data_IF_388373183785
#
_entry.id   IF_388373183785
#
_cell.length_a   1.000
_cell.length_b   1.000
_cell.length_c   1.000
_cell.angle_alpha   90.00
_cell.angle_beta   90.00
_cell.angle_gamma   90.00
#
_symmetry.space_group_name_H-M   'P 1'
#
loop_
_entity.id
_entity.type
_entity.pdbx_description
1 polymer ?
#
# COMPACT_ATOMS: atom_id res chain seq x y z
N UNK A 1 -4.75 36.01 -5.55
CA UNK A 1 -5.06 35.37 -6.25
C UNK A 1 -3.72 35.17 -6.79
N UNK A 2 -2.89 33.30 -6.81
CA UNK A 2 -2.14 33.10 -6.80
C UNK A 2 -2.09 32.08 -8.04
N UNK A 3 -1.78 31.92 -9.24
CA UNK A 3 -1.75 31.43 -10.68
C UNK A 3 -1.01 29.98 -10.49
N UNK A 4 -1.54 28.95 -9.97
CA UNK A 4 -1.22 27.78 -10.40
C UNK A 4 -0.79 26.84 -11.81
N UNK A 5 0.92 26.83 -11.64
CA UNK A 5 1.46 26.11 -13.02
C UNK A 5 1.02 25.24 -13.57
N UNK A 6 0.75 23.81 -12.12
CA UNK A 6 0.26 22.99 -12.72
C UNK A 6 -1.21 22.45 -12.79
N UNK A 7 -2.11 23.35 -12.44
CA UNK A 7 -3.29 23.21 -12.53
C UNK A 7 -4.04 23.91 -13.41
N UNK A 8 -3.29 25.56 -13.99
CA UNK A 8 -3.43 26.53 -14.74
C UNK A 8 -4.93 26.95 -14.07
N UNK A 9 -4.42 27.11 -12.94
CA UNK A 9 -6.14 28.30 -12.07
C UNK A 9 -5.42 29.00 -11.19
N UNK A 10 -6.13 30.14 -10.92
CA UNK A 10 -5.79 30.97 -10.08
C UNK A 10 -6.78 30.49 -8.64
N UNK A 11 -5.77 30.90 -7.70
CA UNK A 11 -6.04 29.98 -6.64
C UNK A 11 -6.40 31.08 -5.36
N UNK A 12 -7.56 31.45 -4.47
CA UNK A 12 -7.14 32.48 -4.02
C UNK A 12 -6.01 32.08 -2.62
N UNK A 13 -5.71 33.20 -2.40
CA UNK A 13 -4.75 33.52 -1.29
C UNK A 13 -4.91 34.57 -0.52
N UNK A 14 -4.46 34.24 0.56
CA UNK A 14 -4.39 35.55 1.70
C UNK A 14 -3.04 35.43 2.56
N UNK A 15 -3.10 36.54 2.72
CA UNK A 15 -1.82 36.74 3.76
C UNK A 15 -1.85 37.69 4.13
N UNK A 16 -1.02 37.62 5.68
CA UNK A 16 -1.13 38.85 6.66
C UNK A 16 -0.11 39.82 6.58
N UNK A 17 -0.31 40.84 6.10
CA UNK A 17 0.39 42.34 5.58
C UNK A 17 1.04 43.23 6.67
N UNK A 18 -0.14 42.94 7.77
CA UNK A 18 0.40 43.52 9.07
C UNK A 18 -0.74 43.26 9.93
N UNK A 19 0.25 43.04 11.59
CA UNK A 19 -0.97 42.35 12.83
C UNK A 19 -0.18 42.98 13.95
N UNK A 20 -1.40 43.90 14.65
CA UNK A 20 -0.93 44.57 15.93
C UNK A 20 -1.67 43.75 17.00
N UNK A 21 -1.02 43.45 18.24
CA UNK A 21 -1.48 42.40 19.12
C UNK A 21 -1.55 43.69 20.29
N UNK A 22 -2.75 43.70 21.18
CA UNK A 22 -2.26 44.47 22.27
C UNK A 22 -3.27 43.75 23.45
N UNK A 23 -2.94 43.38 24.88
CA UNK A 23 -3.56 42.67 25.54
C UNK A 23 -2.92 43.17 27.18
N UNK A 24 -4.48 43.35 28.01
CA UNK A 24 -4.52 43.85 29.52
C UNK A 24 -4.77 42.29 29.98
N UNK A 25 -4.11 42.31 31.15
CA UNK A 25 -4.84 41.75 32.19
C UNK A 25 -6.46 41.58 32.61
N UNK A 26 -7.28 41.09 32.72
CA UNK A 26 -8.59 40.60 33.08
C UNK A 26 -9.12 39.65 34.24
N UNK A 27 -10.28 39.86 34.69
CA UNK A 27 -10.40 39.01 35.97
C UNK A 27 -11.83 37.96 35.07
N UNK A 28 -11.98 37.16 35.24
CA UNK A 28 -13.05 36.36 35.00
C UNK A 28 -13.75 35.92 36.33
N UNK A 29 -15.22 36.55 36.55
CA UNK A 29 -16.02 36.69 37.24
C UNK A 29 -17.08 35.58 36.97
N UNK A 30 -17.63 35.07 38.09
CA UNK A 30 -18.40 34.00 37.78
C UNK A 30 -19.98 34.44 37.42
N UNK A 31 -20.67 34.06 36.68
CA UNK A 31 -21.96 34.96 36.40
C UNK A 31 -22.96 34.63 37.10
N UNK A 32 -22.86 33.93 37.95
CA UNK A 32 -23.66 33.91 39.48
C UNK A 32 -23.15 34.73 40.47
N UNK A 33 -24.38 36.22 40.70
CA UNK A 33 -24.33 37.07 41.93
C UNK A 33 -23.99 36.44 43.35
N UNK A 34 -23.13 35.84 43.59
CA UNK A 34 -22.69 35.67 45.37
C UNK A 34 -21.48 35.22 45.57
N UNK A 35 -20.63 34.03 44.09
CA UNK A 35 -19.46 34.26 44.78
C UNK A 35 -18.22 35.40 44.91
N UNK A 36 -17.52 35.83 45.58
CA UNK A 36 -16.73 36.88 45.41
C UNK A 36 -15.52 36.09 45.11
N UNK A 37 -15.27 35.47 44.45
CA UNK A 37 -14.02 34.69 43.83
C UNK A 37 -13.68 35.16 42.12
N UNK A 38 -12.76 35.65 42.20
CA UNK A 38 -12.71 36.54 40.61
C UNK A 38 -10.52 35.75 40.48
N UNK A 39 -11.00 35.04 39.22
CA UNK A 39 -9.67 34.34 38.70
C UNK A 39 -9.02 35.39 37.44
N UNK A 40 -7.88 35.81 37.82
CA UNK A 40 -7.38 36.80 37.36
C UNK A 40 -6.78 35.88 36.31
N UNK A 41 -6.08 36.74 35.05
CA UNK A 41 -5.72 36.08 33.86
C UNK A 41 -4.82 37.41 33.46
N UNK A 42 -3.79 36.47 33.67
CA UNK A 42 -2.76 37.84 33.30
C UNK A 42 -1.87 37.91 31.24
N UNK A 43 -1.79 36.94 30.93
CA UNK A 43 -1.53 36.71 29.87
C UNK A 43 -2.40 35.79 28.41
N UNK A 44 -3.56 36.21 28.70
CA UNK A 44 -4.42 35.73 27.48
C UNK A 44 -3.93 35.16 26.02
N UNK A 45 -2.93 35.94 25.46
CA UNK A 45 -2.32 35.53 24.49
C UNK A 45 -1.82 33.59 24.52
N UNK A 46 -1.70 33.83 25.80
CA UNK A 46 -0.34 32.36 26.06
C UNK A 46 -1.37 31.22 25.77
N UNK A 47 -2.93 31.28 25.81
CA UNK A 47 -3.99 30.62 25.45
C UNK A 47 -4.23 29.50 24.32
N UNK A 48 -4.89 28.70 24.05
CA UNK A 48 -4.57 28.04 23.02
C UNK A 48 -5.69 27.87 21.90
N UNK A 49 -6.72 28.51 22.85
CA UNK A 49 -8.31 28.59 22.12
C UNK A 49 -9.03 29.87 22.44
N UNK A 50 -8.42 31.28 22.36
CA UNK A 50 -8.84 32.39 22.74
C UNK A 50 -9.79 33.00 21.60
N UNK A 51 -11.41 32.62 22.08
CA UNK A 51 -12.27 33.02 21.04
C UNK A 51 -12.38 34.39 21.02
N UNK A 52 -11.86 34.91 20.11
CA UNK A 52 -12.08 37.16 19.41
C UNK A 52 -13.29 36.99 19.23
N UNK A 53 -13.90 37.65 18.69
CA UNK A 53 -15.09 37.98 18.24
C UNK A 53 -14.77 38.95 17.23
N UNK A 54 -15.07 39.29 16.04
CA UNK A 54 -14.51 40.36 14.88
C UNK A 54 -15.54 40.95 15.25
N UNK A 55 -15.17 42.68 15.58
CA UNK A 55 -15.35 44.15 15.77
C UNK A 55 -15.55 44.80 14.62
N UNK A 56 -14.96 44.53 13.57
CA UNK A 56 -14.76 45.24 12.78
C UNK A 56 -14.06 44.22 11.24
N UNK A 57 -14.87 44.58 9.93
CA UNK A 57 -14.24 43.74 9.19
C UNK A 57 -14.17 44.97 7.96
N UNK A 58 -13.20 45.27 6.83
CA UNK A 58 -13.76 46.25 5.92
C UNK A 58 -12.95 45.57 4.85
N UNK A 59 -12.74 45.32 3.75
CA UNK A 59 -12.28 45.09 2.80
C UNK A 59 -12.19 46.12 2.01
N UNK A 60 -10.88 46.37 1.56
CA UNK A 60 -10.18 47.29 1.07
C UNK A 60 -9.74 47.65 -0.45
N UNK A 61 -10.71 47.38 -1.84
CA UNK A 61 -10.39 46.56 -2.77
C UNK A 61 -9.46 47.78 -3.83
N UNK A 62 -8.03 46.89 -4.47
CA UNK A 62 -7.36 47.66 -5.57
C UNK A 62 -7.99 47.81 -6.30
N UNK A 63 -7.72 49.03 -6.67
CA UNK A 63 -7.85 49.88 -7.69
C UNK A 63 -6.90 49.53 -9.09
N UNK A 64 -7.56 48.44 -9.90
CA UNK A 64 -6.64 47.99 -10.82
C UNK A 64 -6.23 49.35 -11.91
N UNK A 65 -4.93 50.07 -12.31
CA UNK A 65 -4.90 50.30 -13.47
C UNK A 65 -4.28 49.36 -14.45
N UNK A 66 -4.50 49.94 -16.33
CA UNK A 66 -4.12 49.56 -16.98
C UNK A 66 -2.94 48.89 -17.47
N UNK A 67 -1.73 49.33 -16.59
CA UNK A 67 -0.65 49.15 -16.83
C UNK A 67 -0.10 48.04 -15.18
N UNK A 68 -0.96 47.97 -14.07
CA UNK A 68 -1.26 46.67 -13.62
C UNK A 68 -0.97 45.47 -13.63
N UNK A 69 -2.42 45.52 -14.84
CA UNK A 69 -2.68 43.89 -15.55
C UNK A 69 -1.70 43.41 -15.92
N UNK A 70 -1.00 44.22 -16.88
CA UNK A 70 0.65 43.28 -17.26
C UNK A 70 1.38 43.25 -16.07
N UNK A 71 1.90 43.82 -15.17
CA UNK A 71 2.79 43.75 -14.34
C UNK A 71 1.74 42.02 -13.57
N UNK A 72 0.48 42.10 -13.04
CA UNK A 72 0.11 40.68 -12.23
C UNK A 72 0.69 39.55 -13.21
N UNK A 73 0.11 39.78 -14.61
CA UNK A 73 0.41 38.03 -15.21
C UNK A 73 1.63 38.01 -15.36
N UNK A 74 2.84 38.82 -15.53
CA UNK A 74 4.26 38.11 -15.44
C UNK A 74 4.53 37.57 -14.05
N UNK A 75 4.21 38.49 -13.18
CA UNK A 75 4.30 38.26 -11.76
C UNK A 75 3.50 36.86 -11.08
N UNK A 76 2.90 36.46 -11.44
CA UNK A 76 1.40 35.30 -11.66
C UNK A 76 0.76 35.54 -10.00
N UNK A 77 0.52 36.90 -9.60
CA UNK A 77 0.24 37.62 -8.42
C UNK A 77 -1.01 38.53 -8.72
N UNK A 78 -2.09 38.22 -8.03
CA UNK A 78 -3.22 39.42 -8.63
C UNK A 78 -3.60 39.47 -7.04
N UNK A 79 -3.42 40.83 -6.62
CA UNK A 79 -4.17 41.38 -5.61
C UNK A 79 -5.46 41.52 -5.76
N UNK A 80 -6.28 41.13 -4.99
CA UNK A 80 -7.73 41.12 -5.18
C UNK A 80 -8.17 42.28 -4.40
N UNK A 81 -7.21 42.91 -3.53
CA UNK A 81 -7.56 44.11 -2.09
C UNK A 81 -6.84 43.67 -1.21
N UNK A 82 -7.11 44.29 0.14
CA UNK A 82 -6.59 44.64 1.51
C UNK A 82 -8.04 44.10 2.72
N UNK A 83 -7.82 43.01 3.28
CA UNK A 83 -9.10 43.07 4.10
C UNK A 83 -8.21 43.71 5.27
N UNK A 84 -9.00 44.65 6.09
CA UNK A 84 -8.74 44.47 7.78
C UNK A 84 -9.86 44.18 8.97
N UNK A 85 -9.38 43.64 9.62
CA UNK A 85 -10.39 42.73 10.37
C UNK A 85 -9.42 43.21 12.15
N UNK A 86 -10.86 43.95 12.46
CA UNK A 86 -10.24 44.17 14.25
C UNK A 86 -11.24 42.67 15.62
N UNK A 87 -10.19 41.70 15.51
CA UNK A 87 -10.71 41.52 16.54
C UNK A 87 -10.70 41.56 17.68
N UNK A 88 -11.60 41.22 19.35
CA UNK A 88 -11.48 41.72 20.25
C UNK A 88 -12.31 40.76 21.40
N UNK A 89 -11.97 40.27 22.47
CA UNK A 89 -12.72 40.23 23.61
C UNK A 89 -13.74 40.92 24.35
N UNK A 90 -15.24 40.97 24.27
CA UNK A 90 -15.83 41.81 24.24
C UNK A 90 -15.90 41.72 26.27
N UNK A 91 -16.35 42.58 27.20
CA UNK A 91 -16.42 42.88 28.16
C UNK A 91 -17.46 42.77 28.49
N UNK A 92 -17.61 41.04 29.42
CA UNK A 92 -19.38 40.91 29.61
C UNK A 92 -19.33 39.22 28.53
N UNK A 93 -18.65 38.98 27.67
CA UNK A 93 -18.34 37.88 27.19
C UNK A 93 -17.88 36.04 28.19
N UNK A 94 -18.85 35.60 27.98
CA UNK A 94 -18.52 34.31 28.73
C UNK A 94 -17.53 33.52 27.89
N UNK A 95 -16.40 33.31 29.02
CA UNK A 95 -15.44 32.19 28.70
C UNK A 95 -15.34 31.45 29.79
N UNK A 96 -15.03 30.24 28.89
CA UNK A 96 -14.33 29.16 29.59
C UNK A 96 -12.59 28.86 30.27
N UNK A 97 -12.28 29.22 31.21
CA UNK A 97 -10.74 28.83 31.69
C UNK A 97 -10.49 27.67 32.06
N UNK A 98 -9.32 26.70 31.25
CA UNK A 98 -9.34 25.75 31.75
C UNK A 98 -7.64 25.83 32.37
N UNK A 99 -7.04 25.60 33.53
CA UNK A 99 -5.62 25.62 34.35
C UNK A 99 -5.91 25.46 35.45
N UNK A 100 -4.23 25.65 35.50
CA UNK A 100 -4.25 25.60 37.37
C UNK A 100 -4.19 26.63 37.64
N UNK A 101 -5.20 26.72 38.79
CA UNK A 101 -4.95 27.78 39.85
C UNK A 101 -4.52 27.98 40.96
N UNK A 102 -3.86 29.47 40.62
CA UNK A 102 -3.16 29.42 41.91
C UNK A 102 -2.91 30.71 42.88
N UNK A 103 -3.33 30.64 43.93
CA UNK A 103 -3.80 31.65 44.75
C UNK A 103 -2.30 32.53 45.43
N UNK A 104 -1.98 33.48 44.29
CA UNK A 104 -1.14 35.03 44.92
C UNK A 104 -1.65 35.99 45.13
N UNK A 105 -1.49 36.78 46.45
CA UNK A 105 -1.71 37.67 47.08
C UNK A 105 -2.75 38.14 47.10
N UNK A 106 -3.39 37.12 47.33
CA UNK A 106 -5.40 37.31 48.16
C UNK A 106 -5.85 37.72 46.21
N UNK A 107 -5.22 37.26 45.42
CA UNK A 107 -5.98 37.03 43.86
C UNK A 107 -5.36 35.67 43.60
N UNK A 108 -6.86 35.07 42.64
CA UNK A 108 -6.43 33.71 42.45
C UNK A 108 -6.19 33.90 40.82
N UNK A 109 -4.89 33.05 40.19
CA UNK A 109 -4.35 33.50 38.84
C UNK A 109 -4.28 32.45 38.14
N UNK A 110 -4.89 32.06 37.07
CA UNK A 110 -5.05 30.73 35.90
C UNK A 110 -3.73 31.02 35.72
N UNK A 111 -3.09 30.38 35.39
CA UNK A 111 -1.80 29.35 34.89
C UNK A 111 -1.89 28.30 34.25
N UNK A 112 -1.03 28.01 33.52
CA UNK A 112 -0.55 26.66 32.73
C UNK A 112 -0.23 25.54 34.06
N UNK A 113 -0.71 24.00 33.80
CA UNK A 113 -0.61 23.30 35.09
C UNK A 113 0.90 22.71 35.18
N UNK A 114 1.42 22.84 34.21
CA UNK A 114 3.34 22.50 33.78
C UNK A 114 4.10 23.11 33.03
N UNK A 115 5.26 23.06 33.05
CA UNK A 115 6.23 23.68 32.45
C UNK A 115 5.63 23.48 30.71
N UNK A 116 5.88 23.60 30.10
CA UNK A 116 5.45 23.68 28.41
C UNK A 116 4.11 23.13 27.94
N UNK A 117 3.09 23.19 29.31
CA UNK A 117 1.85 23.18 28.90
C UNK A 117 1.35 24.77 28.69
N UNK A 118 0.24 24.84 27.41
CA UNK A 118 -0.68 26.34 27.50
C UNK A 118 -1.87 25.93 28.55
N UNK A 119 -2.06 26.71 28.77
CA UNK A 119 -3.76 26.97 29.33
C UNK A 119 -5.05 27.31 28.68
N UNK A 120 -5.98 26.66 28.84
CA UNK A 120 -7.11 27.29 27.77
C UNK A 120 -8.08 28.06 28.17
N UNK A 121 -8.33 29.65 27.03
CA UNK A 121 -9.47 30.46 27.13
C UNK A 121 -9.88 30.18 26.42
N UNK A 122 -11.37 29.56 25.99
CA UNK A 122 -12.04 29.17 25.35
C UNK A 122 -13.51 30.16 25.48
N UNK A 123 -14.39 30.72 24.32
CA UNK A 123 -15.52 30.84 24.08
C UNK A 123 -16.48 29.75 24.41
N UNK A 124 -16.36 28.52 24.26
CA UNK A 124 -17.11 27.42 24.55
C UNK A 124 -17.15 27.36 25.40
N UNK A 125 -17.86 25.92 26.31
CA UNK A 125 -18.21 25.52 27.44
C UNK A 125 -17.73 24.30 27.14
N UNK A 126 -16.91 23.83 28.47
CA UNK A 126 -16.19 22.54 29.14
C UNK A 126 -16.66 21.73 28.53
N UNK A 127 -17.81 21.05 27.78
CA UNK A 127 -18.52 20.26 27.54
C UNK A 127 -17.91 19.70 25.87
N UNK A 128 -18.38 20.62 25.22
CA UNK A 128 -18.02 21.21 23.53
C UNK A 128 -16.55 21.02 23.71
N UNK A 129 -15.55 21.71 24.49
CA UNK A 129 -14.38 21.64 23.95
C UNK A 129 -13.78 19.83 24.87
N UNK A 130 -14.14 19.35 25.59
CA UNK A 130 -13.87 17.90 26.06
C UNK A 130 -14.64 16.82 24.94
N UNK A 131 -15.99 17.24 24.39
CA UNK A 131 -16.14 16.36 23.04
C UNK A 131 -15.82 16.87 22.18
N UNK A 132 -15.29 17.81 21.48
CA UNK A 132 -14.23 17.84 20.44
C UNK A 132 -12.90 17.28 20.28
N UNK A 133 -12.47 16.93 21.53
CA UNK A 133 -11.03 15.88 21.98
C UNK A 133 -11.32 14.75 21.98
N UNK A 134 -12.26 14.13 22.39
CA UNK A 134 -12.88 13.29 22.88
C UNK A 134 -13.27 12.19 20.92
N UNK A 135 -14.25 13.28 20.47
CA UNK A 135 -14.37 12.56 18.85
C UNK A 135 -12.92 12.50 17.82
N UNK A 136 -12.36 13.31 18.01
CA UNK A 136 -10.89 13.32 17.33
C UNK A 136 -10.11 12.17 17.77
N UNK A 137 -10.10 11.56 19.29
CA UNK A 137 -9.55 10.39 19.25
C UNK A 137 -10.36 9.25 19.22
N UNK A 138 -11.93 9.44 19.05
CA UNK A 138 -12.58 7.68 18.67
C UNK A 138 -12.15 8.06 17.21
N UNK A 139 -12.55 8.57 16.48
CA UNK A 139 -12.28 8.53 15.14
C UNK A 139 -10.89 7.65 14.78
N UNK A 140 -9.82 8.52 15.62
CA UNK A 140 -8.60 7.58 14.93
C UNK A 140 -8.55 6.36 15.96
N UNK A 141 -9.09 5.81 16.73
CA UNK A 141 -9.15 4.44 17.55
C UNK A 141 -10.27 4.03 16.70
N UNK A 142 -11.08 4.18 16.63
CA UNK A 142 -11.65 3.29 14.57
C UNK A 142 -10.94 3.03 13.89
N UNK A 143 -10.36 4.20 12.87
CA UNK A 143 -9.77 3.75 12.27
C UNK A 143 -8.33 2.61 11.81
N UNK A 144 -7.62 3.07 13.19
CA UNK A 144 -6.86 2.00 13.88
C UNK A 144 -7.25 0.73 13.71
N UNK A 145 -8.43 0.59 14.05
CA UNK A 145 -9.03 -0.87 14.15
C UNK A 145 -9.84 -1.46 13.01
N UNK A 146 -10.17 -0.54 11.75
CA UNK A 146 -10.29 -1.20 10.78
C UNK A 146 -8.99 -1.80 9.84
N UNK A 147 -8.19 -0.61 10.01
CA UNK A 147 -6.68 -1.00 9.38
C UNK A 147 -6.07 -2.46 9.60
N UNK A 148 -6.26 -2.18 11.50
CA UNK A 148 -5.70 -3.45 12.02
C UNK A 148 -6.10 -4.77 11.45
N UNK A 149 -7.41 -4.90 11.30
CA UNK A 149 -8.32 -5.54 10.85
C UNK A 149 -8.25 -6.11 9.19
N UNK A 150 -8.32 -5.40 8.52
CA UNK A 150 -7.93 -5.14 7.06
C UNK A 150 -6.68 -5.89 7.21
N UNK A 151 -5.72 -5.23 7.86
CA UNK A 151 -4.15 -6.25 7.69
C UNK A 151 -3.81 -7.53 7.86
N UNK A 152 -4.45 -7.92 9.12
CA UNK A 152 -5.09 -9.01 9.73
C UNK A 152 -5.83 -10.36 8.53
N UNK A 153 -6.82 -10.12 8.02
CA UNK A 153 -7.40 -10.98 6.88
C UNK A 153 -6.97 -10.83 5.77
N UNK A 154 -6.00 -9.67 5.51
CA UNK A 154 -5.18 -10.07 3.90
C UNK A 154 -3.76 -10.52 4.54
N UNK A 155 -3.00 -10.64 5.63
CA UNK A 155 -2.24 -11.37 6.12
C UNK A 155 -2.88 -13.33 5.83
N UNK A 156 -3.85 -13.08 6.50
CA UNK A 156 -4.50 -14.38 6.73
C UNK A 156 -4.59 -15.02 5.27
N UNK A 157 -5.50 -14.09 4.29
CA UNK A 157 -5.66 -14.29 2.82
C UNK A 157 -4.56 -15.49 2.21
N UNK A 158 -3.25 -14.02 2.35
CA UNK A 158 -1.82 -14.49 1.70
C UNK A 158 -1.07 -15.92 2.21
N UNK A 159 -1.14 -16.27 3.82
CA UNK A 159 -0.87 -16.79 4.19
C UNK A 159 -1.51 -18.57 4.18
N UNK A 160 -3.12 -18.47 3.65
CA UNK A 160 -4.10 -19.64 3.34
C UNK A 160 -3.81 -19.71 1.81
N UNK A 161 -3.55 -18.59 0.75
CA UNK A 161 -3.39 -19.04 -0.44
C UNK A 161 -1.59 -19.49 -0.28
N UNK A 162 -0.54 -19.24 0.24
CA UNK A 162 0.46 -19.80 0.16
C UNK A 162 0.33 -21.21 0.77
N UNK A 163 0.31 -21.50 1.41
CA UNK A 163 -0.41 -22.90 2.21
C UNK A 163 -1.21 -24.01 1.21
N UNK A 164 -2.20 -23.24 0.47
CA UNK A 164 -2.50 -24.21 -0.29
C UNK A 164 -1.90 -24.68 -1.26
N UNK A 165 -1.17 -23.16 -1.43
CA UNK A 165 -0.35 -23.71 -3.14
C UNK A 165 0.99 -24.82 -2.66
N UNK A 166 1.43 -24.28 -1.42
CA UNK A 166 2.44 -25.15 -0.68
C UNK A 166 2.72 -26.70 -0.71
N UNK A 167 1.08 -27.09 -0.46
CA UNK A 167 0.46 -28.38 0.00
C UNK A 167 0.23 -29.52 -1.73
N UNK A 168 -0.02 -28.14 -2.73
CA UNK A 168 -0.21 -28.80 -4.03
C UNK A 168 0.96 -29.21 -4.44
N UNK A 169 2.20 -28.36 -4.44
CA UNK A 169 3.62 -28.91 -4.96
C UNK A 169 4.27 -29.44 -4.12
N UNK A 170 3.87 -30.07 -2.85
CA UNK A 170 4.39 -31.42 -2.09
C UNK A 170 3.71 -32.36 -2.89
N UNK A 171 2.13 -32.52 -2.92
CA UNK A 171 1.34 -33.38 -3.23
C UNK A 171 2.09 -33.80 -4.84
N UNK A 172 2.22 -33.01 -5.76
CA UNK A 172 2.93 -33.24 -7.12
C UNK A 172 4.28 -34.03 -7.14
N UNK A 173 5.16 -33.37 -5.48
CA UNK A 173 6.25 -34.30 -5.68
C UNK A 173 6.43 -35.72 -5.15
N UNK A 174 4.82 -35.78 -4.17
CA UNK A 174 4.87 -37.32 -4.05
C UNK A 174 4.55 -37.85 -4.78
N UNK A 175 3.67 -37.71 -5.55
CA UNK A 175 2.84 -37.95 -7.29
C UNK A 175 4.02 -38.62 -8.03
N UNK A 176 5.40 -37.57 -8.28
CA UNK A 176 6.34 -37.79 -9.41
C UNK A 176 7.30 -39.24 -8.45
N UNK A 177 7.11 -38.57 -7.13
CA UNK A 177 8.19 -39.84 -6.80
C UNK A 177 7.48 -41.10 -6.68
N UNK A 178 5.93 -41.25 -6.57
CA UNK A 178 5.21 -42.83 -6.64
C UNK A 178 5.92 -43.33 -7.69
N UNK A 179 5.48 -42.31 -8.52
CA UNK A 179 5.44 -42.76 -10.44
C UNK A 179 6.71 -42.74 -10.96
N UNK A 180 8.17 -42.44 -10.51
CA UNK A 180 9.19 -42.99 -10.65
C UNK A 180 9.51 -43.96 -9.79
N UNK A 181 9.22 -44.61 -8.56
CA UNK A 181 9.50 -45.80 -8.13
C UNK A 181 8.41 -46.77 -8.43
N UNK A 182 7.72 -46.75 -9.21
CA UNK A 182 6.68 -47.72 -9.65
C UNK A 182 7.53 -47.83 -11.25
N UNK A 183 8.26 -47.12 -11.74
CA UNK A 183 8.90 -47.05 -12.91
C UNK A 183 10.14 -47.89 -12.94
N UNK A 184 10.94 -47.86 -11.82
CA UNK A 184 12.19 -48.54 -11.34
C UNK A 184 11.39 -49.79 -10.75
N UNK A 185 11.14 -49.82 -10.08
CA UNK A 185 9.83 -51.38 -9.57
C UNK A 185 9.51 -52.17 -10.87
N UNK A 186 9.11 -51.82 -12.05
CA UNK A 186 8.84 -52.05 -13.19
C UNK A 186 10.32 -52.78 -13.95
N UNK A 187 11.25 -52.44 -14.11
CA UNK A 187 12.82 -52.24 -14.70
C UNK A 187 13.61 -53.32 -14.03
N UNK A 188 12.95 -53.45 -12.49
CA UNK A 188 13.66 -54.39 -11.66
C UNK A 188 13.32 -55.90 -11.86
N UNK A 189 11.58 -55.80 -11.78
CA UNK A 189 11.31 -57.05 -12.20
C UNK A 189 11.11 -57.31 -13.56
N UNK A 190 11.56 -56.91 -14.57
CA UNK A 190 12.05 -57.16 -15.68
C UNK A 190 12.96 -58.12 -15.73
N UNK A 191 13.00 -59.36 -16.60
CA UNK A 191 13.99 -60.21 -16.52
C UNK A 191 14.95 -59.81 -17.21
N UNK A 192 16.35 -60.20 -16.81
CA UNK A 192 17.51 -59.87 -17.68
C UNK A 192 17.30 -60.44 -18.96
N UNK A 193 16.83 -61.79 -18.98
CA UNK A 193 16.19 -62.37 -20.58
C UNK A 193 15.50 -61.41 -21.68
N UNK A 194 14.29 -60.71 -20.83
CA UNK A 194 13.42 -59.34 -21.18
C UNK A 194 14.06 -58.83 -22.11
N UNK A 195 15.29 -58.08 -21.67
CA UNK A 195 16.16 -57.21 -21.94
C UNK A 195 17.23 -57.00 -23.32
N UNK A 196 17.64 -58.52 -22.91
CA UNK A 196 18.05 -58.80 -24.33
C UNK A 196 17.45 -59.94 -25.14
N UNK A 197 16.25 -59.82 -25.28
CA UNK A 197 15.42 -60.50 -26.21
C UNK A 197 14.87 -59.12 -26.76
N UNK A 198 14.73 -58.40 -26.33
CA UNK A 198 14.47 -57.01 -27.05
C UNK A 198 15.51 -56.42 -27.53
N UNK A 199 16.97 -56.31 -27.63
CA UNK A 199 17.96 -56.25 -28.52
C UNK A 199 18.03 -57.32 -29.61
N UNK A 200 17.06 -58.34 -29.26
CA UNK A 200 17.66 -59.43 -30.29
C UNK A 200 16.67 -59.46 -30.93
N UNK A 201 15.30 -58.86 -30.94
CA UNK A 201 13.72 -58.78 -31.73
C UNK A 201 14.05 -57.22 -32.70
N UNK A 202 13.49 -57.74 -34.30
CA UNK A 202 13.36 -56.81 -35.03
C UNK A 202 12.87 -55.22 -34.41
N UNK A 203 13.17 -54.23 -34.79
CA UNK A 203 12.78 -52.87 -34.56
C UNK A 203 11.99 -52.29 -34.93
N UNK A 204 11.51 -53.12 -36.29
CA UNK A 204 9.90 -52.87 -36.72
C UNK A 204 9.14 -53.66 -36.64
N UNK A 205 8.57 -54.55 -36.56
CA UNK A 205 7.53 -55.58 -35.83
C UNK A 205 7.89 -55.56 -33.99
N UNK A 206 8.95 -55.85 -33.41
CA UNK A 206 8.99 -56.04 -32.11
C UNK A 206 8.35 -57.22 -31.44
N UNK A 207 8.24 -58.24 -32.94
CA UNK A 207 8.09 -59.45 -32.45
C UNK A 207 9.08 -60.80 -32.80
N UNK A 208 9.13 -60.81 -34.11
CA UNK A 208 10.44 -61.40 -34.36
C UNK A 208 11.51 -61.39 -34.29
N UNK A 209 12.46 -62.00 -34.34
CA UNK A 209 13.98 -62.21 -33.79
C UNK A 209 14.75 -61.46 -35.25
N UNK A 210 16.13 -60.56 -35.09
CA UNK A 210 16.40 -59.87 -36.29
C UNK A 210 17.23 -61.30 -36.62
N UNK A 211 17.14 -61.67 -38.16
CA UNK A 211 17.81 -62.37 -39.01
C UNK A 211 18.25 -61.67 -40.51
N UNK A 212 18.30 -60.37 -40.25
CA UNK A 212 18.84 -59.81 -41.74
C UNK A 212 20.18 -58.70 -41.12
N UNK A 213 21.29 -59.25 -41.55
CA UNK A 213 22.80 -57.93 -41.49
C UNK A 213 22.67 -57.08 -43.21
N UNK A 214 22.27 -55.82 -42.91
CA UNK A 214 22.47 -54.84 -44.13
C UNK A 214 23.83 -54.83 -44.08
N UNK A 215 24.25 -54.68 -45.61
CA UNK A 215 25.71 -54.59 -46.11
C UNK A 215 26.05 -53.32 -46.05
N UNK A 216 27.02 -52.61 -46.16
CA UNK A 216 27.35 -51.16 -46.18
C UNK A 216 27.16 -50.23 -45.27
N UNK A 217 26.24 -50.76 -44.21
CA UNK A 217 25.80 -49.60 -43.26
C UNK A 217 26.01 -51.23 -41.67
N UNK A 218 25.78 -52.52 -42.21
CA UNK A 218 26.11 -53.39 -41.11
C UNK A 218 25.05 -53.22 -39.85
N UNK A 219 23.93 -52.61 -39.79
CA UNK A 219 22.60 -52.36 -38.99
C UNK A 219 22.19 -54.11 -38.86
N UNK A 220 22.26 -54.48 -37.74
CA UNK A 220 21.08 -55.59 -37.41
C UNK A 220 19.90 -55.27 -36.82
N UNK A 221 18.46 -54.97 -37.37
CA UNK A 221 17.56 -54.13 -37.24
C UNK A 221 16.16 -54.74 -37.46
N UNK A 222 16.50 -55.82 -38.24
CA UNK A 222 15.16 -56.19 -39.13
C UNK A 222 15.43 -57.91 -39.07
N UNK A 223 13.86 -58.13 -38.96
CA UNK A 223 13.60 -59.79 -39.66
C UNK A 223 13.44 -59.36 -40.97
N UNK A 224 13.23 -60.58 -41.69
CA UNK A 224 13.43 -61.43 -42.67
C UNK A 224 12.43 -60.74 -43.66
N UNK A 225 10.92 -60.84 -42.60
CA UNK A 225 9.31 -60.16 -43.45
C UNK A 225 9.59 -58.66 -43.70
N UNK A 226 10.29 -58.13 -42.37
CA UNK A 226 9.94 -56.54 -42.14
C UNK A 226 11.01 -55.96 -43.68
N UNK A 227 12.10 -56.29 -43.81
CA UNK A 227 12.82 -56.50 -44.98
C UNK A 227 12.43 -56.32 -46.18
N UNK A 228 11.40 -57.20 -46.36
CA UNK A 228 10.72 -57.20 -47.33
C UNK A 228 9.84 -56.71 -47.69
N UNK A 229 8.88 -55.99 -46.51
CA UNK A 229 7.93 -55.27 -46.63
C UNK A 229 8.53 -53.87 -46.66
N UNK A 230 9.92 -53.35 -46.42
CA UNK A 230 10.41 -52.28 -46.34
C UNK A 230 9.89 -51.28 -47.87
N UNK A 231 9.76 -49.83 -47.48
CA UNK A 231 9.36 -49.57 -49.29
C UNK A 231 10.71 -49.30 -50.02
N UNK A 232 10.32 -49.17 -51.18
CA UNK A 232 11.15 -49.03 -52.71
C UNK A 232 12.06 -47.56 -52.38
N UNK A 233 12.98 -46.72 -52.33
CA UNK A 233 14.41 -47.74 -52.87
C UNK A 233 14.68 -47.93 -50.87
N UNK A 234 14.55 -49.53 -50.86
CA UNK A 234 14.99 -50.10 -49.02
C UNK A 234 15.84 -49.01 -48.25
N UNK A 235 15.64 -48.44 -47.53
CA UNK A 235 16.54 -48.13 -46.43
C UNK A 235 16.68 -48.60 -44.92
N UNK A 236 17.75 -48.32 -44.34
CA UNK A 236 17.83 -49.64 -42.81
C UNK A 236 17.14 -48.29 -42.06
N UNK A 237 16.36 -48.93 -41.14
CA UNK A 237 15.13 -48.38 -40.15
C UNK A 237 16.30 -47.62 -39.01
N UNK A 238 17.87 -47.62 -39.09
CA UNK A 238 18.57 -47.19 -37.89
C UNK A 238 18.98 -45.84 -38.85
N UNK A 239 20.24 -46.17 -39.54
CA UNK A 239 21.05 -44.73 -40.04
C UNK A 239 20.54 -44.20 -41.44
N UNK A 240 18.98 -44.86 -41.98
CA UNK A 240 18.58 -43.98 -42.94
C UNK A 240 19.63 -44.44 -44.55
N UNK A 241 20.57 -45.26 -44.69
CA UNK A 241 21.35 -45.59 -45.75
C UNK A 241 20.36 -46.40 -46.77
N UNK A 242 20.61 -46.47 -47.61
CA UNK A 242 20.29 -47.67 -48.98
C UNK A 242 21.17 -48.96 -48.63
N UNK A 243 19.85 -49.76 -48.83
CA UNK A 243 20.14 -51.24 -48.74
C UNK A 243 20.46 -51.49 -49.93
N UNK A 244 22.09 -52.20 -50.43
CA UNK A 244 22.00 -52.85 -51.38
C UNK A 244 22.31 -54.27 -51.72
N UNK A 245 22.38 -54.51 -50.49
CA UNK A 245 22.93 -56.57 -50.21
C UNK A 245 22.08 -56.55 -48.84
N UNK A 246 21.45 -57.58 -48.60
CA UNK A 246 21.55 -58.16 -47.56
C UNK A 246 22.02 -59.28 -47.23
N UNK A 247 22.22 -60.02 -45.78
CA UNK A 247 22.65 -61.44 -45.70
C UNK A 247 21.66 -62.19 -44.35
N UNK A 248 21.66 -63.17 -44.66
CA UNK A 248 20.79 -64.01 -43.82
C UNK A 248 21.71 -63.95 -42.51
N UNK A 249 21.28 -63.59 -41.10
CA UNK A 249 22.03 -64.10 -40.18
C UNK A 249 21.36 -65.19 -39.45
N UNK A 250 22.44 -66.04 -39.38
CA UNK A 250 22.54 -67.47 -38.19
C UNK A 250 22.62 -67.52 -37.31
N UNK A 251 22.09 -67.24 -35.81
CA UNK A 251 22.01 -67.19 -34.59
C UNK A 251 22.26 -69.12 -34.12
N UNK A 252 23.49 -69.46 -33.99
CA UNK A 252 23.75 -70.63 -33.10
C UNK A 252 23.49 -70.80 -31.69
#
# INVERSE_FOLDING_TARGET
MVWNRTTHLWNDYSKIIHQRTNTVPFDLVPHEEGVGVAVRVLKPLDSVDLGLETVYEKFHPSIQSFTDAIGHYISGERPKGVQETEEMLKVGATLTGVGELVLDNNSVRLQPPKQGMQYYLSSQDFDSLLQRQESSVRLWKVLTLVFGFAACAALFFILRKQYLQWQERLRLKQMEKEFREHEAQLLSQAKPEDRESLKSTCVVCLSNFKSCVFLECGHVCACTECYQALPEPKKCPICRQEITRVIPLYNS
#
